data_IF_236864938958
#
_entry.id   IF_236864938958
#
_cell.length_a   1.000
_cell.length_b   1.000
_cell.length_c   1.000
_cell.angle_alpha   90.00
_cell.angle_beta   90.00
_cell.angle_gamma   90.00
#
_symmetry.space_group_name_H-M   'P 1'
#
loop_
_entity.id
_entity.type
_entity.pdbx_description
1 polymer ?
#
# COMPACT_ATOMS: atom_id res chain seq x y z
N UNK A 1 3.37 73.25 22.52
CA UNK A 1 3.96 71.76 23.12
C UNK A 1 3.08 70.99 22.47
N UNK A 2 3.50 69.98 21.27
CA UNK A 2 2.71 69.33 20.37
C UNK A 2 2.92 68.11 21.16
N UNK A 3 1.63 67.32 21.80
CA UNK A 3 1.84 65.77 21.78
C UNK A 3 1.76 64.73 20.44
N UNK A 4 2.79 63.82 20.14
CA UNK A 4 2.81 63.19 19.20
C UNK A 4 2.02 61.64 19.54
N UNK A 5 0.61 61.53 19.19
CA UNK A 5 0.29 60.43 19.71
C UNK A 5 0.92 59.31 18.34
N UNK A 6 1.25 58.34 19.17
CA UNK A 6 2.31 56.80 18.81
C UNK A 6 1.26 56.21 18.31
N UNK A 7 0.31 55.99 17.56
CA UNK A 7 -0.28 54.54 17.46
C UNK A 7 0.40 53.48 16.51
N UNK A 8 0.54 52.56 17.61
CA UNK A 8 1.26 51.38 17.92
C UNK A 8 0.04 50.32 16.63
N UNK A 9 0.63 50.21 15.67
CA UNK A 9 -0.43 48.76 14.44
C UNK A 9 0.45 47.41 15.13
N UNK A 10 -0.44 47.16 16.51
CA UNK A 10 -0.45 45.86 16.64
C UNK A 10 -1.22 44.83 15.52
N UNK A 11 -0.42 44.40 14.72
CA UNK A 11 -0.87 43.34 13.61
C UNK A 11 -1.00 42.15 13.95
N UNK A 12 -2.54 41.52 14.26
CA UNK A 12 -2.20 40.05 14.69
C UNK A 12 -2.65 39.36 13.29
N UNK A 13 -1.53 38.56 13.24
CA UNK A 13 -1.19 37.45 12.73
C UNK A 13 -2.45 36.30 12.92
N UNK A 14 -3.30 36.06 12.49
CA UNK A 14 -4.55 35.39 12.61
C UNK A 14 -3.79 33.87 12.00
N UNK A 15 -3.03 33.10 12.45
CA UNK A 15 -2.48 32.19 11.85
C UNK A 15 -3.64 30.99 11.62
N UNK A 16 -4.49 30.86 10.38
CA UNK A 16 -5.38 30.14 9.66
C UNK A 16 -4.86 28.75 9.56
N UNK A 17 -4.83 28.00 10.74
CA UNK A 17 -4.09 26.66 10.78
C UNK A 17 -5.37 26.02 9.66
N UNK A 18 -4.74 26.04 8.34
CA UNK A 18 -5.67 25.23 7.69
C UNK A 18 -6.29 23.93 8.17
N UNK A 19 -7.66 23.55 9.19
CA UNK A 19 -8.05 22.41 9.37
C UNK A 19 -8.02 21.67 8.47
N UNK A 20 -7.05 20.98 7.57
CA UNK A 20 -7.44 19.98 6.48
C UNK A 20 -8.05 19.00 6.96
N UNK A 21 -9.77 18.68 6.24
CA UNK A 21 -10.61 17.82 6.73
C UNK A 21 -9.88 16.02 6.30
N UNK A 22 -8.54 15.92 6.37
CA UNK A 22 -7.84 14.78 5.96
C UNK A 22 -7.57 14.14 7.23
N UNK A 23 -7.02 12.39 7.07
CA UNK A 23 -6.32 11.72 8.49
C UNK A 23 -6.25 10.76 7.32
N UNK A 24 -5.41 9.59 7.86
CA UNK A 24 -4.88 8.48 7.27
C UNK A 24 -4.87 7.15 8.06
N UNK A 25 -5.42 6.05 7.40
CA UNK A 25 -5.50 5.11 7.56
C UNK A 25 -4.66 3.95 7.13
N UNK A 26 -3.81 3.07 8.31
CA UNK A 26 -2.71 2.10 7.49
C UNK A 26 -3.19 0.57 7.75
N UNK A 27 -3.61 -0.24 6.67
CA UNK A 27 -4.18 -1.52 6.70
C UNK A 27 -3.00 -1.96 7.49
N UNK A 28 -3.07 -3.46 7.78
CA UNK A 28 -1.70 -3.99 8.52
C UNK A 28 -2.24 -5.06 8.95
N UNK A 29 -1.80 -6.53 9.14
CA UNK A 29 -1.45 -7.90 10.00
C UNK A 29 -0.46 -7.83 11.10
N UNK A 30 -0.46 -8.72 12.04
CA UNK A 30 0.34 -9.69 12.49
C UNK A 30 0.94 -10.97 12.21
N UNK A 31 1.90 -10.91 12.09
CA UNK A 31 2.36 -12.63 12.59
C UNK A 31 1.74 -13.38 13.77
N UNK A 32 1.07 -14.70 13.17
CA UNK A 32 1.28 -15.65 12.07
C UNK A 32 0.28 -15.03 10.94
N UNK A 33 -0.27 -14.52 10.97
CA UNK A 33 -1.07 -13.66 9.91
C UNK A 33 -3.19 -14.74 9.79
N UNK A 34 -3.45 -15.39 10.82
CA UNK A 34 -4.23 -16.18 11.23
C UNK A 34 -5.73 -15.17 11.53
N UNK A 35 -5.02 -14.03 12.56
CA UNK A 35 -6.00 -13.31 12.76
C UNK A 35 -6.91 -12.27 12.13
N UNK A 36 -6.25 -12.11 10.91
CA UNK A 36 -7.00 -10.91 9.79
C UNK A 36 -6.61 -9.64 10.03
N UNK A 37 -7.18 -8.86 9.48
CA UNK A 37 -7.38 -7.31 9.57
C UNK A 37 -7.39 -6.89 10.65
N UNK A 38 -5.86 -5.79 11.05
CA UNK A 38 -5.69 -4.56 11.69
C UNK A 38 -5.30 -2.89 11.05
N UNK A 39 -5.84 -2.26 11.71
CA UNK A 39 -5.66 -0.85 11.02
C UNK A 39 -5.07 0.01 12.23
N UNK A 40 -4.03 0.86 11.50
CA UNK A 40 -3.73 1.99 12.20
C UNK A 40 -4.38 3.48 11.84
N UNK A 41 -4.40 4.23 12.46
CA UNK A 41 -4.68 5.71 12.02
C UNK A 41 -3.69 6.46 12.41
N UNK A 42 -3.40 7.60 11.74
CA UNK A 42 -2.79 9.19 12.09
C UNK A 42 -3.65 10.27 11.46
N UNK A 43 -3.90 11.15 12.25
CA UNK A 43 -4.24 12.72 12.06
C UNK A 43 -3.38 13.57 11.14
N UNK A 44 -1.87 13.53 11.17
CA UNK A 44 -0.46 13.65 10.30
C UNK A 44 -0.35 13.07 9.43
N UNK A 45 -0.39 11.72 9.58
CA UNK A 45 0.52 10.77 8.71
C UNK A 45 2.22 10.67 9.22
N UNK A 46 2.84 11.19 10.50
CA UNK A 46 3.69 10.34 11.04
C UNK A 46 3.46 9.51 12.69
N UNK A 47 2.56 10.30 13.12
CA UNK A 47 2.32 8.74 14.72
C UNK A 47 1.46 8.58 14.33
N UNK A 48 1.39 6.93 14.35
CA UNK A 48 0.45 5.95 14.04
C UNK A 48 0.00 5.44 15.82
N UNK A 49 -1.53 5.27 15.52
CA UNK A 49 -2.29 4.42 16.57
C UNK A 49 -2.83 3.40 16.43
N UNK A 50 -2.59 2.42 16.99
CA UNK A 50 -3.21 1.29 17.18
C UNK A 50 -4.83 1.37 17.46
N UNK A 51 -5.44 0.82 16.54
CA UNK A 51 -7.59 0.55 16.74
C UNK A 51 -7.43 -0.55 17.32
N UNK A 52 -6.76 -1.56 18.18
CA UNK A 52 -6.12 -2.57 19.00
C UNK A 52 -7.55 -3.89 19.12
N UNK A 53 -7.79 -3.84 18.13
CA UNK A 53 -8.84 -4.98 17.58
C UNK A 53 -8.75 -5.13 16.06
N UNK A 54 -8.77 -6.44 15.84
CA UNK A 54 -9.08 -7.31 14.08
C UNK A 54 -10.89 -6.80 13.86
N UNK A 55 -10.45 -5.95 12.58
CA UNK A 55 -11.58 -5.79 12.05
C UNK A 55 -12.37 -7.02 10.75
N UNK A 56 -11.20 -7.54 10.34
CA UNK A 56 -12.07 -8.54 9.62
C UNK A 56 -10.80 -9.91 9.66
N UNK A 57 -11.73 -11.16 10.32
CA UNK A 57 -11.16 -12.30 10.26
C UNK A 57 -10.69 -13.03 9.32
N UNK A 58 -9.67 -13.33 8.32
CA UNK A 58 -9.90 -14.63 7.26
C UNK A 58 -10.91 -15.55 7.50
N UNK A 59 -11.56 -15.68 6.07
CA UNK A 59 -12.55 -17.13 5.80
C UNK A 59 -12.17 -17.93 4.59
N UNK A 60 -11.41 -17.13 3.86
CA UNK A 60 -11.10 -18.12 2.54
C UNK A 60 -9.63 -18.00 2.42
N UNK A 61 -9.46 -18.78 1.50
CA UNK A 61 -8.08 -19.33 0.86
C UNK A 61 -8.07 -20.46 2.10
N UNK A 62 -7.04 -21.75 1.35
CA UNK A 62 -6.74 -22.84 1.96
C UNK A 62 -6.06 -22.51 3.06
N UNK A 63 -5.23 -21.51 3.34
CA UNK A 63 -4.64 -21.68 4.91
C UNK A 63 -5.43 -20.50 5.84
N UNK A 64 -6.38 -19.47 4.94
CA UNK A 64 -7.39 -18.64 6.19
C UNK A 64 -6.52 -17.81 6.38
N UNK A 65 -5.41 -17.22 6.09
CA UNK A 65 -4.33 -16.30 6.57
C UNK A 65 -5.23 -14.72 5.77
N UNK A 66 -4.60 -13.46 6.43
CA UNK A 66 -4.75 -12.46 5.67
C UNK A 66 -3.26 -11.32 5.95
N UNK A 67 -2.49 -12.03 4.89
CA UNK A 67 -1.64 -11.12 5.10
C UNK A 67 -1.33 -9.82 3.74
N UNK A 68 -0.45 -8.85 4.11
CA UNK A 68 -0.52 -7.85 2.70
C UNK A 68 -1.72 -6.98 2.74
N UNK A 69 -2.45 -6.88 3.44
CA UNK A 69 -3.72 -6.28 3.15
C UNK A 69 -3.96 -4.80 2.35
N UNK A 70 -4.70 -4.89 1.19
CA UNK A 70 -4.06 -3.68 0.67
C UNK A 70 -5.71 -3.13 0.52
N UNK A 71 -5.74 -1.31 1.02
CA UNK A 71 -7.13 -0.95 0.64
C UNK A 71 -7.53 0.11 -0.25
N UNK A 72 -8.39 0.70 -1.15
CA UNK A 72 -8.58 1.61 -1.17
C UNK A 72 -9.87 2.07 -1.45
N UNK A 73 -10.59 3.63 -1.46
CA UNK A 73 -11.78 4.20 -1.31
C UNK A 73 -12.10 4.21 -2.65
N UNK A 74 -13.38 3.70 -3.60
CA UNK A 74 -13.41 4.15 -4.78
C UNK A 74 -14.55 5.33 -4.82
N UNK A 75 -14.79 5.55 -5.76
CA UNK A 75 -15.49 6.79 -6.09
C UNK A 75 -17.07 7.00 -5.66
N UNK A 76 -17.33 6.00 -5.23
CA UNK A 76 -18.85 5.69 -4.42
C UNK A 76 -18.65 5.49 -3.06
N UNK A 77 -17.77 5.56 -2.13
CA UNK A 77 -17.37 5.66 -0.89
C UNK A 77 -17.17 4.00 -0.04
N UNK A 78 -17.43 3.32 -1.34
CA UNK A 78 -16.79 1.85 -1.02
C UNK A 78 -15.66 1.98 -0.70
N UNK A 79 -15.25 1.16 0.94
CA UNK A 79 -13.73 0.63 0.48
C UNK A 79 -13.61 -1.02 0.18
N UNK A 80 -12.48 -1.45 -0.42
CA UNK A 80 -12.17 -2.26 -1.13
C UNK A 80 -11.30 -2.70 -0.90
N UNK A 81 -10.96 -4.17 0.05
CA UNK A 81 -9.99 -4.82 0.33
C UNK A 81 -9.50 -5.97 -0.18
N UNK A 82 -8.34 -6.40 -0.54
CA UNK A 82 -7.65 -7.55 -0.87
C UNK A 82 -6.22 -7.79 -0.32
N UNK A 83 -5.86 -9.26 -0.40
CA UNK A 83 -5.08 -9.44 0.23
C UNK A 83 -4.52 -11.46 0.33
N UNK A 84 -3.11 -11.54 0.43
CA UNK A 84 -2.67 -12.86 0.16
C UNK A 84 -3.47 -13.77 1.07
N UNK A 85 -4.04 -15.18 0.81
CA UNK A 85 -5.23 -15.87 1.38
C UNK A 85 -4.31 -17.12 2.13
N UNK A 86 -2.74 -16.82 1.29
CA UNK A 86 -1.95 -18.37 2.12
C UNK A 86 -0.49 -17.66 1.38
N UNK A 87 0.49 -18.65 2.11
CA UNK A 87 1.71 -18.58 1.78
C UNK A 87 2.15 -19.26 0.36
N UNK A 88 1.63 -20.50 0.02
CA UNK A 88 1.47 -21.11 -0.85
C UNK A 88 0.13 -22.01 -1.51
N UNK A 89 0.31 -22.35 -2.68
CA UNK A 89 -1.01 -23.26 -3.30
C UNK A 89 -1.95 -22.38 -3.46
N UNK A 90 -2.80 -21.65 -3.15
CA UNK A 90 -4.14 -20.42 -3.67
C UNK A 90 -3.61 -19.76 -5.08
N UNK A 91 -4.11 -19.73 -5.72
CA UNK A 91 -4.09 -19.17 -7.43
C UNK A 91 -4.98 -18.20 -7.28
N UNK A 92 -5.28 -17.27 -6.79
CA UNK A 92 -5.95 -16.20 -6.28
C UNK A 92 -5.59 -15.39 -4.84
N UNK A 93 -6.90 -14.07 -4.81
CA UNK A 93 -5.97 -13.23 -3.28
C UNK A 93 -7.72 -13.02 -2.89
N UNK A 94 -7.97 -13.04 -1.60
CA UNK A 94 -8.87 -12.68 -0.96
C UNK A 94 -9.12 -11.20 -0.92
N UNK A 95 -10.68 -11.05 -1.20
CA UNK A 95 -11.29 -9.71 -1.26
C UNK A 95 -12.67 -9.99 -0.14
N UNK A 96 -13.25 -8.25 0.52
CA UNK A 96 -13.98 -7.78 0.59
C UNK A 96 -14.45 -6.52 0.57
N UNK A 97 -16.05 -5.89 0.65
CA UNK A 97 -15.59 -4.87 0.98
C UNK A 97 -16.44 -3.95 2.31
N UNK A 98 -16.67 -2.95 2.23
CA UNK A 98 -16.66 -2.18 3.54
C UNK A 98 -17.63 -0.33 3.24
N UNK A 99 -18.37 -0.19 3.34
CA UNK A 99 -18.76 1.26 3.36
C UNK A 99 -18.21 2.13 5.03
N UNK A 100 -17.84 1.88 5.61
CA UNK A 100 -18.01 1.57 7.44
C UNK A 100 -16.49 1.29 7.62
N UNK A 101 -15.62 0.56 7.54
CA UNK A 101 -15.08 -0.26 8.21
C UNK A 101 -14.83 -0.96 9.15
N UNK A 102 -16.19 -1.04 9.45
CA UNK A 102 -16.51 -2.30 10.45
C UNK A 102 -17.70 -3.00 10.47
N UNK A 103 -18.22 -2.63 9.46
CA UNK A 103 -19.21 -4.07 8.49
C UNK A 103 -18.62 -4.41 7.20
N UNK A 104 -18.37 -5.92 7.03
CA UNK A 104 -17.07 -5.44 5.91
C UNK A 104 -18.94 -6.95 4.98
N UNK A 105 -18.32 -6.93 3.70
CA UNK A 105 -19.11 -7.80 2.69
C UNK A 105 -18.93 -9.43 2.96
N UNK A 106 -19.32 -10.53 2.75
CA UNK A 106 -19.33 -11.49 2.35
C UNK A 106 -17.63 -12.14 1.86
N UNK A 107 -17.06 -12.94 2.13
CA UNK A 107 -15.34 -13.22 1.54
C UNK A 107 -15.67 -13.62 0.30
N UNK A 108 -14.88 -13.23 -0.47
CA UNK A 108 -14.74 -14.08 -2.00
C UNK A 108 -12.81 -14.22 -1.89
N UNK A 109 -12.76 -15.46 -2.41
CA UNK A 109 -11.70 -15.44 -3.40
C UNK A 109 -11.39 -14.97 -4.77
N UNK A 110 -10.90 -14.48 -5.46
CA UNK A 110 -10.80 -14.00 -7.02
C UNK A 110 -9.74 -14.70 -7.40
N UNK A 111 -10.03 -15.64 -8.38
CA UNK A 111 -8.92 -16.82 -8.86
C UNK A 111 -8.55 -15.90 -10.45
N UNK A 112 -7.65 -15.69 -9.64
CA UNK A 112 -6.10 -14.91 -11.15
C UNK A 112 -5.22 -15.85 -11.63
N UNK A 113 -4.99 -17.17 -11.11
CA UNK A 113 -3.48 -17.65 -12.06
C UNK A 113 -4.37 -19.28 -12.42
N UNK A 114 -5.42 -19.27 -12.06
CA UNK A 114 -5.94 -20.73 -12.36
C UNK A 114 -5.77 -21.30 -13.68
N UNK A 115 -5.44 -20.45 -15.13
CA UNK A 115 -4.41 -20.67 -16.40
C UNK A 115 -3.13 -21.12 -15.82
N UNK A 116 -2.90 -21.12 -15.07
CA UNK A 116 -1.68 -21.13 -14.97
C UNK A 116 -0.85 -22.45 -13.59
N UNK A 117 -1.14 -23.84 -13.70
CA UNK A 117 -0.85 -24.94 -12.48
C UNK A 117 0.10 -24.76 -11.82
N UNK A 118 1.23 -24.78 -12.27
CA UNK A 118 2.37 -24.61 -11.78
C UNK A 118 2.88 -23.24 -10.84
N UNK A 119 1.80 -22.20 -10.79
CA UNK A 119 1.96 -20.79 -10.15
C UNK A 119 2.13 -21.15 -8.57
N UNK A 120 2.96 -20.73 -8.11
CA UNK A 120 3.44 -21.31 -6.54
C UNK A 120 2.58 -20.19 -5.70
N UNK A 121 2.48 -19.34 -5.85
CA UNK A 121 1.50 -18.04 -5.13
C UNK A 121 0.97 -16.87 -5.66
N UNK A 122 0.15 -16.67 -5.14
CA UNK A 122 -0.46 -15.02 -5.64
C UNK A 122 -0.26 -14.51 -4.18
N UNK A 123 0.87 -13.39 -4.06
CA UNK A 123 1.05 -12.62 -3.18
C UNK A 123 1.29 -11.30 -3.17
N UNK A 124 0.60 -10.46 -2.06
CA UNK A 124 0.46 -9.13 -2.35
C UNK A 124 0.02 -8.42 -3.09
N UNK A 125 -1.36 -9.05 -3.21
CA UNK A 125 -2.18 -7.88 -4.07
C UNK A 125 -2.45 -6.49 -4.18
N UNK A 126 -2.34 -5.08 -4.81
CA UNK A 126 -2.22 -4.32 -4.29
C UNK A 126 -3.39 -3.57 -4.92
N UNK A 127 -4.21 -2.96 -5.13
CA UNK A 127 -5.43 -1.56 -5.25
C UNK A 127 -4.63 -0.62 -5.91
N UNK A 128 -4.95 -0.34 -7.16
CA UNK A 128 -5.53 0.99 -7.43
C UNK A 128 -6.34 1.39 -8.38
N UNK A 129 -6.80 2.40 -7.72
CA UNK A 129 -8.45 3.04 -8.75
C UNK A 129 -7.97 3.93 -9.86
N UNK A 130 -7.45 3.36 -11.54
CA UNK A 130 -7.45 4.22 -12.45
C UNK A 130 -8.88 5.17 -12.37
N UNK A 131 -8.83 6.86 -11.78
CA UNK A 131 -10.09 7.35 -12.32
C UNK A 131 -9.65 7.94 -13.42
N UNK A 132 -9.20 7.62 -14.64
CA UNK A 132 -9.23 8.06 -16.24
C UNK A 132 -10.33 6.71 -16.86
N UNK A 133 -9.69 5.27 -16.80
CA UNK A 133 -10.48 4.38 -17.68
C UNK A 133 -11.69 4.18 -16.38
N UNK A 134 -12.02 4.52 -15.02
CA UNK A 134 -13.21 4.29 -14.47
C UNK A 134 -12.86 3.07 -13.99
N UNK A 135 -12.08 2.27 -13.99
CA UNK A 135 -11.74 1.07 -13.02
C UNK A 135 -10.59 1.03 -12.22
N UNK A 136 -10.74 0.02 -11.36
CA UNK A 136 -9.58 -0.95 -10.45
C UNK A 136 -8.56 -1.84 -11.10
N UNK A 137 -7.47 -1.51 -10.72
CA UNK A 137 -6.19 -2.14 -11.22
C UNK A 137 -5.60 -2.66 -9.82
N UNK A 138 -5.81 -4.14 -10.20
CA UNK A 138 -5.26 -5.18 -8.73
C UNK A 138 -3.92 -6.01 -9.90
N UNK A 139 -2.90 -5.17 -8.57
CA UNK A 139 -1.10 -6.12 -9.48
C UNK A 139 -1.11 -7.02 -8.44
N UNK A 140 -0.50 -7.91 -8.39
CA UNK A 140 0.10 -8.71 -7.47
C UNK A 140 1.21 -9.71 -8.03
N UNK A 141 2.47 -10.39 -7.17
CA UNK A 141 3.40 -10.81 -7.28
C UNK A 141 2.98 -12.59 -7.26
N UNK A 142 3.21 -13.45 -8.63
CA UNK A 142 3.37 -14.59 -8.90
C UNK A 142 4.51 -15.65 -9.12
N UNK A 143 5.10 -16.38 -8.56
CA UNK A 143 5.99 -17.24 -9.35
C UNK A 143 5.60 -18.51 -10.14
N UNK A 144 5.77 -18.42 -11.31
CA UNK A 144 5.75 -19.69 -12.26
C UNK A 144 7.23 -20.17 -12.86
N UNK A 145 7.68 -21.64 -11.82
CA UNK A 145 8.88 -22.25 -11.84
C UNK A 145 9.09 -22.02 -13.69
N UNK A 146 10.58 -21.87 -13.82
CA UNK A 146 11.06 -22.32 -15.44
C UNK A 146 10.31 -20.92 -16.26
N UNK A 147 9.97 -20.10 -15.96
CA UNK A 147 8.99 -19.47 -16.92
C UNK A 147 9.88 -18.16 -17.25
N UNK A 148 10.53 -17.60 -16.32
CA UNK A 148 11.80 -16.44 -16.61
C UNK A 148 13.07 -16.88 -15.84
N UNK A 149 14.31 -16.13 -16.59
CA UNK A 149 15.32 -16.42 -15.96
C UNK A 149 15.54 -15.93 -15.06
N UNK A 150 16.32 -16.95 -13.66
CA UNK A 150 16.22 -16.78 -12.50
C UNK A 150 17.33 -15.83 -11.61
N UNK A 151 18.34 -15.91 -12.96
CA UNK A 151 19.60 -15.08 -11.76
C UNK A 151 20.35 -16.00 -10.69
N UNK A 152 20.75 -15.46 -9.65
CA UNK A 152 20.67 -16.16 -8.31
C UNK A 152 19.36 -16.57 -7.61
N UNK A 153 18.58 -16.34 -8.11
CA UNK A 153 17.16 -16.82 -7.10
C UNK A 153 16.97 -18.40 -7.67
N UNK A 154 16.27 -18.65 -6.44
CA UNK A 154 15.45 -20.02 -7.00
C UNK A 154 13.93 -20.12 -8.01
N UNK A 155 14.21 -21.48 -8.47
CA UNK A 155 12.95 -20.91 -9.31
C UNK A 155 11.39 -20.89 -8.72
N UNK A 156 11.05 -21.00 -7.34
CA UNK A 156 10.75 -20.98 -6.57
C UNK A 156 10.48 -19.85 -5.90
N UNK A 157 11.03 -18.83 -6.34
CA UNK A 157 11.13 -17.54 -5.35
C UNK A 157 11.39 -16.62 -6.74
N UNK A 158 11.49 -16.71 -8.12
CA UNK A 158 10.93 -15.95 -9.45
C UNK A 158 9.98 -15.08 -9.67
N UNK A 159 9.88 -13.87 -8.93
CA UNK A 159 8.44 -13.68 -9.29
C UNK A 159 8.47 -12.58 -10.42
N UNK A 160 7.43 -12.67 -10.98
CA UNK A 160 7.18 -11.31 -11.70
C UNK A 160 5.53 -10.95 -10.98
N UNK A 161 5.54 -9.54 -11.34
CA UNK A 161 4.21 -8.89 -11.24
C UNK A 161 3.29 -8.88 -12.62
N UNK A 162 1.75 -9.86 -11.89
CA UNK A 162 0.65 -9.79 -13.00
C UNK A 162 -0.63 -8.76 -12.44
N UNK A 163 -1.07 -8.75 -12.88
CA UNK A 163 -2.50 -7.85 -13.18
C UNK A 163 -3.88 -7.99 -13.93
N UNK A 164 -4.86 -8.02 -12.86
CA UNK A 164 -6.16 -8.03 -13.96
C UNK A 164 -7.06 -6.60 -13.36
N UNK A 165 -7.99 -6.36 -14.15
CA UNK A 165 -8.38 -5.03 -14.20
C UNK A 165 -10.31 -5.30 -13.67
N UNK A 166 -10.97 -4.58 -12.91
CA UNK A 166 -12.34 -4.85 -12.78
C UNK A 166 -12.82 -3.46 -12.60
N UNK A 167 -14.04 -3.06 -12.51
CA UNK A 167 -14.94 -2.20 -12.91
C UNK A 167 -16.31 -2.22 -11.31
N UNK A 168 -16.14 -3.61 -10.71
CA UNK A 168 -17.34 -4.05 -9.69
C UNK A 168 -17.34 -4.87 -9.29
N UNK A 169 -15.55 -5.66 -9.27
CA UNK A 169 -15.46 -6.80 -8.57
C UNK A 169 -15.87 -8.06 -8.89
N UNK A 170 -17.19 -7.83 -9.68
CA UNK A 170 -17.67 -9.05 -10.23
C UNK A 170 -17.26 -9.56 -11.31
N UNK A 171 -16.76 -9.14 -12.03
CA UNK A 171 -16.32 -9.33 -13.60
C UNK A 171 -15.04 -8.61 -13.69
N UNK A 172 -13.54 -9.49 -14.23
CA UNK A 172 -12.60 -9.49 -13.96
C UNK A 172 -11.81 -9.38 -15.70
N UNK A 173 -10.75 -8.69 -16.06
CA UNK A 173 -10.08 -8.99 -17.50
C UNK A 173 -9.19 -10.35 -16.95
N UNK A 174 -9.04 -10.42 -18.09
CA UNK A 174 -7.90 -11.75 -18.25
C UNK A 174 -6.93 -11.32 -17.53
N UNK A 175 -6.10 -12.05 -17.00
CA UNK A 175 -4.18 -11.78 -16.32
C UNK A 175 -3.15 -11.60 -17.33
N UNK A 176 -3.15 -10.51 -16.67
CA UNK A 176 -1.76 -10.09 -18.07
C UNK A 176 -0.49 -10.23 -17.10
N UNK A 177 0.32 -10.45 -17.46
CA UNK A 177 1.94 -9.65 -17.00
C UNK A 177 2.18 -8.16 -17.19
N UNK A 178 1.95 -7.82 -15.77
CA UNK A 178 2.59 -6.23 -15.38
C UNK A 178 3.60 -5.55 -15.45
N UNK A 179 4.66 -6.81 -15.02
CA UNK A 179 6.32 -6.02 -15.20
C UNK A 179 7.20 -7.48 -15.06
N UNK A 180 7.75 -7.74 -15.96
CA UNK A 180 9.22 -8.37 -15.89
C UNK A 180 10.42 -7.02 -15.67
N UNK A 181 10.98 -7.35 -15.19
CA UNK A 181 12.19 -6.44 -14.83
C UNK A 181 13.55 -6.94 -15.02
N UNK A 182 13.80 -8.63 -15.60
CA UNK A 182 14.87 -9.08 -15.34
C UNK A 182 15.54 -9.61 -13.92
N UNK A 183 14.51 -9.31 -12.89
CA UNK A 183 14.99 -9.59 -11.72
C UNK A 183 13.70 -10.00 -10.86
N UNK A 184 14.17 -11.00 -10.09
CA UNK A 184 12.89 -11.15 -9.12
C UNK A 184 11.79 -9.77 -8.39
N UNK A 185 10.83 -9.52 -8.71
CA UNK A 185 9.80 -8.30 -8.04
C UNK A 185 8.48 -9.02 -7.36
N UNK A 186 8.55 -8.20 -6.15
CA UNK A 186 7.23 -7.98 -5.09
C UNK A 186 6.89 -7.18 -4.89
N UNK A 187 5.86 -6.68 -4.25
CA UNK A 187 5.11 -5.54 -3.33
C UNK A 187 5.29 -4.62 -4.15
N UNK A 188 4.69 -4.22 -4.99
CA UNK A 188 4.71 -3.28 -6.07
C UNK A 188 3.36 -2.34 -5.72
N UNK A 189 3.48 -0.85 -5.77
CA UNK A 189 2.16 -0.21 -5.49
C UNK A 189 2.64 0.87 -6.65
N UNK A 190 1.27 1.10 -6.75
CA UNK A 190 0.85 2.20 -7.91
C UNK A 190 0.67 3.62 -7.59
N UNK A 191 1.34 4.89 -7.96
CA UNK A 191 1.00 5.95 -7.68
C UNK A 191 0.99 6.93 -8.72
N UNK A 192 -0.46 7.69 -8.96
CA UNK A 192 -0.57 9.01 -9.75
C UNK A 192 -0.10 9.81 -9.39
N UNK A 193 1.01 10.60 -9.38
CA UNK A 193 1.70 12.01 -9.29
C UNK A 193 0.35 13.26 -10.40
N UNK A 194 0.16 12.36 -11.34
CA UNK A 194 -0.83 13.80 -12.05
C UNK A 194 -1.29 13.00 -13.70
N UNK A 195 -2.09 13.28 -14.27
CA UNK A 195 -2.85 12.62 -15.44
C UNK A 195 -2.14 11.99 -15.86
N UNK A 196 -0.70 11.88 -16.27
CA UNK A 196 -0.10 11.14 -17.27
C UNK A 196 1.39 10.75 -16.81
N UNK A 197 1.56 11.07 -15.57
CA UNK A 197 2.77 10.88 -14.35
C UNK A 197 3.06 10.09 -13.43
N UNK A 198 3.03 8.30 -13.31
CA UNK A 198 2.77 7.45 -12.73
C UNK A 198 4.57 6.80 -11.98
N UNK A 199 4.47 6.65 -10.47
CA UNK A 199 5.31 6.02 -10.29
C UNK A 199 4.98 4.27 -10.11
N UNK A 200 5.99 3.87 -10.23
CA UNK A 200 5.64 2.42 -9.28
C UNK A 200 7.10 2.14 -8.30
N UNK A 201 6.73 1.76 -6.88
CA UNK A 201 7.22 1.96 -5.65
C UNK A 201 7.32 0.29 -6.37
N UNK A 202 8.40 -0.42 -5.63
CA UNK A 202 8.60 -2.17 -6.30
C UNK A 202 9.78 -2.54 -5.43
N UNK A 203 9.69 -3.63 -4.76
CA UNK A 203 11.09 -4.48 -4.13
C UNK A 203 11.67 -5.20 -5.11
N UNK A 204 13.17 -5.27 -5.13
CA UNK A 204 13.83 -6.04 -5.96
C UNK A 204 13.70 -7.14 -5.29
N UNK A 205 13.44 -8.57 -5.26
CA UNK A 205 13.23 -9.53 -4.22
C UNK A 205 14.88 -10.38 -4.77
N UNK A 206 15.59 -9.80 -5.26
CA UNK A 206 16.68 -11.40 -5.58
C UNK A 206 18.01 -10.88 -4.27
N UNK A 207 18.43 -11.95 -3.98
CA UNK A 207 19.41 -12.03 -3.04
C UNK A 207 20.59 -11.65 -3.99
N UNK A 208 21.51 -10.65 -3.21
CA UNK A 208 21.82 -10.33 -2.16
C UNK A 208 20.53 -8.89 -1.36
N UNK A 209 20.33 -8.06 -2.42
CA UNK A 209 19.94 -7.15 -2.61
C UNK A 209 17.86 -6.92 -1.56
N UNK A 210 16.90 -7.35 -1.63
CA UNK A 210 16.47 -7.40 -1.50
C UNK A 210 15.51 -5.97 -0.85
N UNK A 211 15.79 -4.90 -1.78
CA UNK A 211 15.38 -3.14 -1.51
C UNK A 211 14.09 -2.74 -1.86
N UNK A 212 14.04 -1.76 -1.99
CA UNK A 212 13.11 -1.07 -2.49
C UNK A 212 13.56 -0.12 -3.79
N UNK A 213 13.04 -0.36 -4.94
CA UNK A 213 13.41 0.82 -5.78
C UNK A 213 12.28 1.33 -6.48
N UNK A 214 12.71 2.39 -7.31
CA UNK A 214 11.26 2.92 -8.16
C UNK A 214 11.59 3.26 -9.89
N UNK A 215 10.07 2.74 -10.17
CA UNK A 215 10.55 3.06 -11.91
C UNK A 215 9.37 4.18 -12.25
N UNK A 216 9.17 4.67 -13.17
CA UNK A 216 8.03 5.58 -13.95
C UNK A 216 7.42 5.41 -15.21
N UNK A 217 6.53 5.72 -15.39
CA UNK A 217 5.18 5.72 -16.88
C UNK A 217 4.08 6.71 -16.70
N UNK A 218 4.16 7.03 -17.79
CA UNK A 218 2.56 7.71 -18.39
C UNK A 218 1.38 6.90 -18.25
N UNK A 219 1.60 5.91 -18.01
CA UNK A 219 0.30 5.26 -18.03
C UNK A 219 0.41 4.28 -17.00
N UNK A 220 -0.84 3.92 -15.97
CA UNK A 220 -0.87 2.73 -14.32
C UNK A 220 -0.61 1.50 -14.99
N UNK A 221 -0.58 1.30 -16.38
CA UNK A 221 -0.27 -0.67 -16.65
C UNK A 221 1.03 -0.35 -17.46
N UNK A 222 1.80 0.50 -17.33
CA UNK A 222 2.95 0.66 -18.39
C UNK A 222 3.58 0.83 -19.80
N UNK A 223 4.30 0.68 -20.54
CA UNK A 223 5.24 0.13 -19.67
C UNK A 223 6.20 0.99 -18.86
N UNK A 224 6.86 0.51 -17.77
CA UNK A 224 7.16 1.05 -16.94
C UNK A 224 9.10 1.03 -17.30
N UNK A 225 9.70 2.38 -16.75
CA UNK A 225 10.94 2.27 -17.46
C UNK A 225 11.45 3.11 -16.19
N UNK A 226 13.04 2.93 -16.17
CA UNK A 226 13.66 4.43 -15.66
C UNK A 226 13.85 3.21 -14.27
N UNK A 227 13.70 1.94 -14.39
CA UNK A 227 14.22 1.48 -12.63
C UNK A 227 15.64 1.79 -11.74
N UNK A 228 15.32 2.79 -10.72
CA UNK A 228 16.25 3.25 -10.16
C UNK A 228 17.34 2.62 -9.55
N UNK A 229 18.18 2.65 -8.90
CA UNK A 229 18.85 1.89 -7.49
C UNK A 229 18.14 1.81 -6.70
N UNK A 230 18.52 1.37 -5.64
CA UNK A 230 17.72 1.40 -4.63
C UNK A 230 17.73 2.80 -3.72
N UNK A 231 16.59 2.67 -2.92
CA UNK A 231 16.47 4.10 -2.28
C UNK A 231 16.49 3.42 -0.45
N UNK A 232 16.44 2.23 -0.18
CA UNK A 232 16.62 1.85 0.98
C UNK A 232 17.78 0.98 1.33
N UNK A 233 17.90 0.63 2.57
CA UNK A 233 18.61 -0.52 2.93
C UNK A 233 18.36 -1.92 2.27
N UNK A 234 19.07 -2.70 2.58
CA UNK A 234 18.95 -4.09 2.15
C UNK A 234 17.59 -5.08 3.03
N UNK A 235 17.16 -5.57 2.47
CA UNK A 235 15.87 -6.80 3.86
C UNK A 235 14.78 -5.90 4.07
N UNK A 236 14.31 -4.64 3.23
CA UNK A 236 13.28 -4.03 3.44
C UNK A 236 12.17 -4.70 2.36
N UNK A 237 10.66 -4.41 2.74
CA UNK A 237 9.91 -4.71 1.88
C UNK A 237 8.31 -3.90 1.91
N UNK A 238 7.26 -4.91 1.52
CA UNK A 238 5.55 -3.38 1.60
C UNK A 238 6.22 -2.15 1.51
N UNK A 239 6.33 -1.89 0.59
CA UNK A 239 6.00 -0.67 0.36
C UNK A 239 4.69 0.42 0.77
N UNK A 240 4.40 1.02 1.28
CA UNK A 240 3.22 1.82 1.01
C UNK A 240 2.72 3.25 0.83
N UNK A 241 2.73 3.97 0.18
CA UNK A 241 3.07 5.72 -0.23
C UNK A 241 1.55 6.53 0.14
N UNK A 242 1.68 7.57 0.77
CA UNK A 242 1.29 8.42 0.77
C UNK A 242 1.17 9.79 1.16
N UNK A 243 0.57 10.90 0.33
CA UNK A 243 0.93 12.03 0.59
C UNK A 243 0.62 13.25 1.18
N UNK A 244 1.71 13.53 2.14
CA UNK A 244 1.67 14.30 3.39
C UNK A 244 2.11 15.86 3.26
N UNK A 245 1.36 16.60 3.21
CA UNK A 245 1.65 18.26 2.64
C UNK A 245 2.29 18.03 1.35
N UNK A 246 3.36 18.41 1.49
CA UNK A 246 4.26 18.85 0.20
C UNK A 246 4.73 17.64 0.31
N UNK A 247 5.19 16.76 0.84
CA UNK A 247 6.12 15.64 0.65
C UNK A 247 5.51 14.49 0.55
N UNK A 248 5.45 12.73 -0.24
CA UNK A 248 5.64 11.54 -0.38
C UNK A 248 6.01 10.90 0.30
N UNK A 249 5.28 10.58 1.44
CA UNK A 249 6.08 9.21 2.14
C UNK A 249 5.89 8.60 2.16
N UNK A 250 7.18 7.47 1.99
CA UNK A 250 6.97 5.81 1.44
C UNK A 250 7.15 5.51 3.30
N UNK A 251 6.30 4.42 3.76
CA UNK A 251 6.45 3.63 4.61
C UNK A 251 6.67 1.94 4.31
N UNK A 252 7.73 1.09 4.67
CA UNK A 252 8.29 0.23 4.51
C UNK A 252 8.87 -0.96 5.37
N UNK A 253 8.62 -1.95 5.76
CA UNK A 253 9.01 -2.99 6.87
C UNK A 253 10.10 -3.69 6.73
N UNK A 254 11.08 -2.68 7.17
CA UNK A 254 12.61 -3.23 7.79
C UNK A 254 12.80 -4.91 8.32
N UNK A 255 12.62 -5.84 8.19
CA UNK A 255 12.13 -6.88 8.46
C UNK A 255 12.96 -7.63 9.27
N UNK A 256 14.03 -7.74 9.62
CA UNK A 256 15.15 -7.87 9.85
C UNK A 256 15.73 -7.42 11.41
N UNK A 257 15.63 -5.91 10.56
CA UNK A 257 15.06 -4.99 11.92
C UNK A 257 13.87 -4.82 13.26
N UNK A 258 12.98 -5.60 12.48
CA UNK A 258 11.96 -5.53 13.41
C UNK A 258 10.86 -4.25 13.10
N UNK A 259 11.46 -3.47 12.56
CA UNK A 259 10.76 -1.62 12.84
C UNK A 259 10.22 -1.74 11.25
N UNK A 260 9.18 -0.88 11.37
CA UNK A 260 9.20 0.25 10.43
C UNK A 260 9.58 1.09 9.86
N UNK A 261 10.10 1.63 8.97
CA UNK A 261 10.75 2.61 8.42
C UNK A 261 10.08 3.32 7.49
N UNK A 262 10.13 4.87 7.32
CA UNK A 262 10.23 5.78 6.28
C UNK A 262 10.96 6.76 5.74
N UNK A 263 10.73 7.00 4.26
CA UNK A 263 11.49 8.01 3.54
C UNK A 263 10.40 8.82 3.00
N UNK A 264 10.99 10.14 2.96
CA UNK A 264 10.43 11.15 2.02
C UNK A 264 11.57 11.74 0.90
N UNK A 265 10.50 12.21 0.04
CA UNK A 265 10.52 12.37 -1.37
C UNK A 265 9.65 13.52 -1.97
N UNK A 266 10.26 14.04 -2.66
CA UNK A 266 9.31 15.03 -3.44
C UNK A 266 9.29 14.61 -4.86
N UNK A 267 9.88 14.31 -5.44
CA UNK A 267 10.58 14.20 -7.07
C UNK A 267 10.94 12.56 -7.00
N UNK A 268 10.94 11.41 -6.67
CA UNK A 268 11.20 9.94 -6.57
C UNK A 268 12.34 9.78 -7.21
N UNK A 269 13.28 10.83 -6.82
CA UNK A 269 14.72 11.27 -7.11
C UNK A 269 15.69 10.82 -6.18
N UNK A 270 15.41 11.71 -4.91
CA UNK A 270 15.79 12.06 -4.02
C UNK A 270 15.22 11.50 -2.89
N UNK A 271 15.94 11.18 -2.06
CA UNK A 271 15.00 10.42 -0.46
C UNK A 271 16.07 11.08 0.51
N UNK A 272 14.94 11.41 1.53
CA UNK A 272 15.27 11.20 2.93
C UNK A 272 14.74 10.06 4.07
N UNK A 273 15.56 9.60 4.76
CA UNK A 273 15.39 9.16 5.88
C UNK A 273 14.10 9.38 7.02
N UNK A 274 13.61 9.20 7.14
CA UNK A 274 12.83 10.33 8.14
C UNK A 274 12.37 9.16 9.14
N UNK A 275 12.15 7.84 9.39
CA UNK A 275 12.08 7.25 10.49
C UNK A 275 12.07 7.99 11.70
N UNK A 276 13.08 8.58 12.27
CA UNK A 276 13.11 9.07 13.52
C UNK A 276 11.79 10.02 13.58
N UNK A 277 11.27 10.68 12.48
CA UNK A 277 10.00 11.61 12.49
C UNK A 277 8.55 10.65 12.84
N UNK A 278 8.95 9.53 12.69
CA UNK A 278 7.52 8.71 12.72
C UNK A 278 7.67 7.36 14.02
N UNK A 279 6.60 6.92 13.98
CA UNK A 279 6.18 6.33 14.96
C UNK A 279 5.17 5.24 14.63
N UNK A 280 5.30 3.68 14.30
CA UNK A 280 4.58 2.53 13.45
C UNK A 280 4.96 1.86 14.76
N UNK A 281 3.15 1.37 15.62
CA UNK A 281 3.56 0.13 16.64
C UNK A 281 4.35 -1.04 16.31
N UNK A 282 4.58 -1.51 17.44
CA UNK A 282 5.23 -2.95 17.02
C UNK A 282 4.17 -3.65 16.35
N UNK A 283 4.74 -4.88 15.19
CA UNK A 283 4.10 -6.39 15.25
C UNK A 283 3.42 -6.19 14.05
N UNK A 284 2.97 -4.63 14.00
CA UNK A 284 2.25 -4.14 12.62
C UNK A 284 3.55 -5.01 11.15
N UNK A 285 2.69 -5.18 10.53
CA UNK A 285 3.18 -6.11 9.08
C UNK A 285 2.93 -4.87 7.80
N UNK A 286 3.23 -5.16 6.55
CA UNK A 286 2.81 -5.20 5.55
C UNK A 286 1.44 -4.38 5.39
N UNK A 287 1.08 -3.47 4.49
CA UNK A 287 -0.15 -2.90 4.17
C UNK A 287 -0.08 -1.61 3.43
N UNK A 288 -1.26 -1.22 3.38
CA UNK A 288 -1.53 0.40 2.55
C UNK A 288 -2.06 1.42 3.51
N UNK A 289 -1.26 2.46 3.18
CA UNK A 289 -1.46 3.58 3.58
C UNK A 289 -2.88 4.26 2.66
N UNK A 290 -4.22 4.64 3.32
CA UNK A 290 -4.73 5.65 2.76
C UNK A 290 -5.35 6.78 3.37
N UNK A 291 -5.44 7.98 2.54
CA UNK A 291 -6.06 9.19 2.77
C UNK A 291 -7.55 9.02 3.04
N UNK A 292 -8.07 9.50 4.19
CA UNK A 292 -9.73 9.63 4.57
C UNK A 292 -10.08 10.73 5.29
N UNK A 293 -11.33 11.25 4.76
CA UNK A 293 -12.03 11.91 5.79
C UNK A 293 -12.19 11.94 7.37
N UNK A 294 -11.42 12.95 8.21
CA UNK A 294 -11.51 13.03 9.67
C UNK A 294 -12.42 12.27 10.42
N UNK A 295 -13.59 12.64 9.84
CA UNK A 295 -15.01 11.72 10.38
C UNK A 295 -14.76 10.47 9.83
N UNK A 296 -14.05 9.50 9.25
CA UNK A 296 -14.24 8.45 9.32
C UNK A 296 -13.36 7.56 10.54
N UNK A 297 -12.06 7.69 10.25
CA UNK A 297 -11.07 7.85 11.84
C UNK A 297 -12.08 8.35 12.94
N UNK A 298 -12.75 9.19 13.29
CA UNK A 298 -13.38 9.21 14.80
C UNK A 298 -14.45 8.30 14.96
N UNK A 299 -15.07 7.81 14.09
CA UNK A 299 -16.23 6.94 14.00
C UNK A 299 -15.58 5.28 14.28
N UNK A 300 -14.11 5.31 13.72
CA UNK A 300 -13.36 3.92 14.14
C UNK A 300 -12.77 4.13 15.52
N UNK A 301 -11.75 5.44 15.97
CA UNK A 301 -11.96 5.70 17.60
C UNK A 301 -13.43 5.04 18.70
N UNK A 302 -14.70 5.80 17.89
CA UNK A 302 -15.70 5.78 18.93
C UNK A 302 -16.48 4.24 18.89
N UNK A 303 -16.15 3.67 17.88
CA UNK A 303 -16.33 2.09 18.10
C UNK A 303 -14.91 1.14 18.91
N UNK A 304 -14.14 1.30 18.38
CA UNK A 304 -12.95 0.09 18.95
C UNK A 304 -12.07 0.78 20.07
N UNK A 305 -12.05 1.90 19.63
CA UNK A 305 -11.32 3.20 20.45
C UNK A 305 -11.28 2.82 22.53
N UNK A 306 -10.65 2.55 23.17
CA UNK A 306 -10.48 2.17 24.70
C UNK A 306 -10.78 4.15 25.11
#
# INVERSE_FOLDING_TARGET
MRVKLLIINCSLLIFLASCTNKAYLFTSFHEPADRGLRMLYSREGYKWNDLDTVLLQPQVGDQKVMRDPSMVQGPDGTFHLVWTSSWRGDKGFGYASSRDLIHWSEQKMIPVMQHEPTTVNVWAPELFYDDVQKQYVIIWASCIPGRFEKGMEEDSNNHRMYYTTTKDFQIFSDTKLFLDPGFSVIDAVILKRSKSDYVLILKDNTRPERDIKVAFSNNPLGPWKNISKPFTDSFTEGPSVVKVKDDWLIYYDSYRKKIYEASATKDFIHFENVTNKTTVPEGHKHGTVVTVKKKIVKRLEKEFGK
#
